data_IF_180818201104
#
_entry.id   IF_180818201104
#
_cell.length_a   1.000
_cell.length_b   1.000
_cell.length_c   1.000
_cell.angle_alpha   90.00
_cell.angle_beta   90.00
_cell.angle_gamma   90.00
#
_symmetry.space_group_name_H-M   'P 1'
#
loop_
_entity.id
_entity.type
_entity.pdbx_description
1 polymer ?
#
# COMPACT_ATOMS: atom_id res chain seq x y z
N UNK A 1 -27.23 -1.25 49.96
CA UNK A 1 -26.94 -1.73 48.84
C UNK A 1 -28.07 -2.21 47.59
N UNK A 2 -28.33 -0.50 46.80
CA UNK A 2 -29.41 -0.95 46.12
C UNK A 2 -29.48 -1.77 44.65
N UNK A 3 -30.52 -2.13 43.76
CA UNK A 3 -30.51 -2.50 42.64
C UNK A 3 -29.73 -1.04 41.44
N UNK A 4 -30.06 -0.13 42.17
CA UNK A 4 -29.72 1.12 41.09
C UNK A 4 -28.01 1.00 41.01
N UNK A 5 -27.30 0.54 42.10
CA UNK A 5 -26.27 0.66 42.18
C UNK A 5 -25.28 -0.54 41.34
N UNK A 6 -26.10 -1.70 41.04
CA UNK A 6 -25.49 -2.73 40.57
C UNK A 6 -25.99 -2.66 38.62
N UNK A 7 -27.21 -1.78 38.80
CA UNK A 7 -27.41 -1.29 37.42
C UNK A 7 -26.27 -0.33 36.81
N UNK A 8 -26.10 0.97 37.58
CA UNK A 8 -24.73 1.94 37.21
C UNK A 8 -23.50 1.18 37.23
N UNK A 9 -23.03 0.01 37.74
CA UNK A 9 -21.68 -0.28 37.84
C UNK A 9 -22.03 -1.12 36.29
N UNK A 10 -23.11 -1.87 35.92
CA UNK A 10 -23.09 -2.76 34.75
C UNK A 10 -23.20 -1.66 33.57
N UNK A 11 -23.66 -0.20 33.66
CA UNK A 11 -23.47 0.92 32.91
C UNK A 11 -22.35 1.46 32.54
N UNK A 12 -21.38 1.45 33.78
CA UNK A 12 -20.28 1.83 32.94
C UNK A 12 -19.03 0.73 33.14
N UNK A 13 -19.38 -0.44 33.37
CA UNK A 13 -18.64 -1.93 32.97
C UNK A 13 -19.28 -1.88 31.16
N UNK A 14 -20.17 -1.83 30.79
CA UNK A 14 -20.40 -1.82 29.46
C UNK A 14 -20.02 -0.73 28.57
N UNK A 15 -19.72 0.36 28.90
CA UNK A 15 -19.08 1.18 28.30
C UNK A 15 -17.85 1.08 28.17
N UNK A 16 -16.74 0.39 29.15
CA UNK A 16 -15.62 0.05 29.10
C UNK A 16 -14.79 -1.03 28.34
N UNK A 17 -16.14 -1.97 28.02
CA UNK A 17 -15.94 -2.76 27.36
C UNK A 17 -16.42 -2.46 25.49
N UNK A 18 -17.27 -1.93 25.77
CA UNK A 18 -17.46 -1.22 24.07
C UNK A 18 -16.06 0.16 23.73
N UNK A 19 -15.06 0.48 24.60
CA UNK A 19 -13.89 1.29 24.18
C UNK A 19 -12.80 0.59 23.71
N UNK A 20 -12.91 -0.66 24.74
CA UNK A 20 -12.09 -1.71 24.61
C UNK A 20 -11.96 -2.83 23.44
N UNK A 21 -13.38 -2.98 23.23
CA UNK A 21 -13.54 -3.94 21.26
C UNK A 21 -13.35 -2.94 20.56
N UNK A 22 -13.88 -1.08 20.51
CA UNK A 22 -13.12 -0.48 19.34
C UNK A 22 -11.73 -0.33 19.16
N UNK A 23 -10.69 -0.11 20.69
CA UNK A 23 -9.88 -0.43 20.70
C UNK A 23 -8.95 -1.71 19.41
N UNK A 24 -9.31 -2.54 20.43
CA UNK A 24 -8.72 -3.86 19.67
C UNK A 24 -9.52 -4.07 18.19
N UNK A 25 -10.57 -3.73 17.93
CA UNK A 25 -11.23 -3.67 16.19
C UNK A 25 -10.27 -2.74 14.94
N UNK A 26 -10.02 -1.99 15.46
CA UNK A 26 -8.91 -1.01 15.29
C UNK A 26 -7.67 -0.95 14.90
N UNK A 27 -6.86 -1.93 15.80
CA UNK A 27 -5.88 -2.48 15.68
C UNK A 27 -5.81 -3.73 14.34
N UNK A 28 -6.78 -4.32 14.30
CA UNK A 28 -7.19 -5.51 13.30
C UNK A 28 -6.85 -5.31 11.76
N UNK A 29 -7.69 -4.10 11.98
CA UNK A 29 -7.86 -2.82 10.73
C UNK A 29 -6.68 -2.32 10.06
N UNK A 30 -5.59 -2.11 11.50
CA UNK A 30 -4.67 -1.06 10.50
C UNK A 30 -3.31 -2.26 10.17
N UNK A 31 -3.43 -3.97 11.17
CA UNK A 31 -2.61 -4.86 10.86
C UNK A 31 -2.80 -5.14 9.39
N UNK A 32 -4.28 -5.40 8.78
CA UNK A 32 -4.35 -5.57 7.06
C UNK A 32 -3.77 -4.59 6.10
N UNK A 33 -3.91 -3.28 6.94
CA UNK A 33 -3.67 -2.20 5.61
C UNK A 33 -2.18 -2.51 5.72
N UNK A 34 -0.95 -2.55 6.68
CA UNK A 34 0.10 -2.97 6.80
C UNK A 34 0.32 -4.05 5.74
N UNK A 35 0.43 -5.15 5.87
CA UNK A 35 -0.01 -6.13 5.30
C UNK A 35 -0.51 -6.21 3.82
N UNK A 36 -0.73 -5.41 3.03
CA UNK A 36 -1.14 -4.81 1.89
C UNK A 36 -0.52 -4.15 1.27
N UNK A 37 0.23 -3.15 1.97
CA UNK A 37 1.41 -2.42 1.64
C UNK A 37 3.14 -3.18 1.63
N UNK A 38 2.63 -4.50 2.12
CA UNK A 38 4.42 -4.46 2.16
C UNK A 38 3.90 -5.86 1.07
N UNK A 39 3.02 -6.45 1.30
CA UNK A 39 2.80 -7.07 -0.34
C UNK A 39 2.80 -6.37 -1.82
N UNK A 40 1.89 -4.78 -1.52
CA UNK A 40 2.15 -4.27 -2.67
C UNK A 40 3.67 -3.49 -2.82
N UNK A 41 4.51 -3.18 -1.62
CA UNK A 41 6.04 -3.15 -1.90
C UNK A 41 6.77 -4.03 -2.74
N UNK A 42 6.52 -5.36 -2.21
CA UNK A 42 7.34 -6.78 -2.78
C UNK A 42 7.10 -6.47 -4.47
N UNK A 43 6.05 -6.30 -4.69
CA UNK A 43 5.74 -6.33 -6.19
C UNK A 43 5.98 -5.26 -6.39
N UNK A 44 6.19 -4.04 -6.40
CA UNK A 44 7.10 -3.13 -6.92
C UNK A 44 8.36 -3.05 -6.74
N UNK A 45 9.00 -3.59 -5.92
CA UNK A 45 10.45 -3.88 -5.95
C UNK A 45 10.66 -4.89 -7.55
N UNK A 46 9.89 -5.87 -7.20
CA UNK A 46 10.05 -7.24 -8.28
C UNK A 46 10.13 -6.49 -9.93
N UNK A 47 9.13 -5.58 -9.97
CA UNK A 47 8.67 -4.71 -11.05
C UNK A 47 9.72 -4.12 -11.47
N UNK A 48 10.52 -3.30 -10.55
CA UNK A 48 11.39 -2.46 -10.61
C UNK A 48 12.69 -2.94 -11.24
N UNK A 49 13.24 -4.32 -10.43
CA UNK A 49 14.08 -5.40 -10.91
C UNK A 49 14.13 -5.49 -12.22
N UNK A 50 13.01 -6.08 -12.57
CA UNK A 50 12.89 -6.33 -14.10
C UNK A 50 12.98 -5.50 -14.79
N UNK A 51 12.57 -4.14 -14.95
CA UNK A 51 12.88 -3.18 -15.48
C UNK A 51 14.54 -2.98 -15.66
N UNK A 52 15.38 -3.00 -14.23
CA UNK A 52 16.06 -2.57 -14.36
C UNK A 52 16.98 -3.34 -15.17
N UNK A 53 16.83 -5.08 -15.33
CA UNK A 53 17.56 -5.65 -16.56
C UNK A 53 17.07 -5.83 -17.61
N UNK A 54 15.80 -4.76 -18.16
CA UNK A 54 15.58 -4.58 -19.44
C UNK A 54 16.30 -3.25 -19.84
N UNK A 55 16.78 -3.43 -21.32
CA UNK A 55 18.07 -2.73 -22.04
C UNK A 55 16.92 -1.58 -22.37
N UNK A 56 15.80 -1.53 -22.85
CA UNK A 56 14.94 -0.21 -23.31
C UNK A 56 14.85 0.77 -21.87
N UNK A 57 15.12 1.73 -22.62
CA UNK A 57 14.95 3.15 -21.47
C UNK A 57 13.42 3.38 -21.43
N UNK A 58 13.15 3.70 -19.92
CA UNK A 58 11.69 4.06 -19.57
C UNK A 58 10.85 5.15 -19.95
N UNK A 59 10.06 5.17 -21.35
CA UNK A 59 9.40 6.50 -21.64
C UNK A 59 8.28 6.97 -20.82
N UNK A 60 8.04 8.20 -21.22
CA UNK A 60 7.21 9.01 -20.24
C UNK A 60 5.93 8.30 -20.13
N UNK A 61 5.43 7.86 -21.45
CA UNK A 61 4.56 7.20 -21.28
C UNK A 61 3.85 6.19 -19.80
N UNK A 62 2.49 6.40 -19.23
CA UNK A 62 2.41 4.80 -18.69
C UNK A 62 2.33 3.80 -18.95
N UNK A 63 2.82 2.96 -18.78
CA UNK A 63 3.38 1.00 -18.86
C UNK A 63 2.21 0.43 -17.80
N UNK A 64 1.34 -0.20 -17.78
CA UNK A 64 0.70 -0.84 -16.92
C UNK A 64 0.65 -2.87 -17.10
N UNK A 65 -0.03 -2.98 -16.16
CA UNK A 65 0.79 -4.63 -15.76
C UNK A 65 -0.24 -5.13 -14.60
N UNK A 66 -0.49 -6.21 -15.06
CA UNK A 66 -0.98 -7.22 -13.58
C UNK A 66 -0.15 -8.10 -13.41
N UNK A 67 0.00 -8.30 -11.97
CA UNK A 67 0.74 -9.38 -11.32
C UNK A 67 0.08 -10.42 -10.36
N UNK A 68 0.32 -11.57 -9.78
CA UNK A 68 -0.65 -12.06 -8.75
C UNK A 68 0.57 -12.18 -7.89
N UNK A 69 0.35 -11.79 -6.79
CA UNK A 69 0.97 -12.17 -5.19
C UNK A 69 0.23 -12.25 -4.13
N UNK A 70 0.60 -13.28 -3.34
CA UNK A 70 -0.35 -13.65 -2.06
C UNK A 70 -1.60 -14.28 -2.97
N UNK A 71 -1.97 -14.64 -3.64
CA UNK A 71 -3.24 -14.78 -3.63
C UNK A 71 -4.22 -14.53 -4.29
N UNK A 72 -3.33 -13.01 -4.36
CA UNK A 72 -4.49 -11.41 -4.91
C UNK A 72 -3.78 -10.96 -6.19
N UNK A 73 -4.77 -10.41 -7.20
CA UNK A 73 -4.26 -9.67 -8.31
C UNK A 73 -3.83 -8.05 -8.01
N UNK A 74 -2.38 -7.70 -8.61
CA UNK A 74 -1.85 -6.16 -8.51
C UNK A 74 -1.87 -5.68 -9.22
N UNK A 75 -2.08 -4.37 -9.58
CA UNK A 75 -2.33 -4.14 -10.59
C UNK A 75 -1.08 -2.92 -10.71
N UNK A 76 0.25 -2.44 -11.63
CA UNK A 76 0.91 -1.98 -11.25
C UNK A 76 1.10 -1.53 -12.57
N UNK A 77 1.90 -0.21 -12.36
CA UNK A 77 2.16 1.03 -13.43
C UNK A 77 3.52 1.65 -13.14
N UNK A 78 3.90 2.37 -14.29
CA UNK A 78 5.54 3.07 -14.13
C UNK A 78 5.44 4.35 -15.03
N UNK A 79 6.11 4.72 -15.12
CA UNK A 79 6.75 5.53 -16.11
C UNK A 79 7.94 6.64 -15.36
N UNK A 80 8.52 7.01 -17.15
CA UNK A 80 9.77 7.37 -16.62
C UNK A 80 9.94 8.90 -16.56
N UNK A 81 10.52 9.42 -15.85
CA UNK A 81 10.36 11.16 -15.38
C UNK A 81 11.87 11.75 -16.12
N UNK A 82 11.76 13.22 -16.37
CA UNK A 82 13.10 13.06 -17.01
C UNK A 82 13.45 14.04 -15.61
N UNK A 83 15.13 13.73 -15.46
CA UNK A 83 15.82 14.16 -14.44
C UNK A 83 16.69 15.20 -14.52
N UNK A 84 16.98 16.17 -13.92
CA UNK A 84 18.07 17.50 -14.10
C UNK A 84 19.14 17.16 -15.22
N UNK A 85 19.79 15.95 -14.44
CA UNK A 85 20.67 14.63 -15.12
C UNK A 85 20.45 14.21 -16.29
N UNK A 86 21.03 14.55 -17.69
CA UNK A 86 20.46 14.17 -18.97
C UNK A 86 20.87 12.01 -18.82
N UNK A 87 22.17 11.56 -18.05
CA UNK A 87 22.72 10.23 -17.91
C UNK A 87 21.76 9.83 -17.01
N UNK A 88 20.87 10.42 -16.38
CA UNK A 88 20.01 9.91 -15.43
C UNK A 88 18.34 9.66 -16.02
N UNK A 89 17.46 8.77 -15.78
CA UNK A 89 15.84 8.60 -15.56
C UNK A 89 15.34 8.25 -14.35
N UNK A 90 14.62 8.91 -14.02
CA UNK A 90 13.44 8.54 -12.71
C UNK A 90 12.65 7.57 -13.05
N UNK A 91 12.28 7.12 -12.63
CA UNK A 91 10.78 5.90 -12.99
C UNK A 91 9.68 6.03 -11.91
N UNK A 92 8.84 6.71 -11.70
CA UNK A 92 7.85 6.21 -10.89
C UNK A 92 6.67 4.88 -10.86
N UNK A 93 6.76 4.56 -10.33
CA UNK A 93 6.21 3.34 -10.36
C UNK A 93 5.08 3.70 -9.23
N UNK A 94 3.85 2.89 -9.54
CA UNK A 94 2.50 2.36 -8.94
C UNK A 94 2.19 1.17 -8.67
N UNK A 95 1.67 1.07 -7.31
CA UNK A 95 1.11 -0.38 -7.52
C UNK A 95 -0.27 -0.54 -6.56
N UNK A 96 -1.39 -0.96 -6.94
CA UNK A 96 -2.87 -0.84 -6.72
C UNK A 96 -3.46 -2.01 -6.63
N UNK A 97 -4.73 -2.34 -5.72
CA UNK A 97 -5.51 -3.46 -5.43
C UNK A 97 -6.56 -3.37 -6.67
N UNK A 98 -6.96 -2.09 -6.51
CA UNK A 98 -8.14 -1.82 -7.62
C UNK A 98 -7.04 -1.30 -8.63
N UNK A 99 -7.25 -1.73 -10.18
CA UNK A 99 -7.22 -0.37 -11.46
C UNK A 99 -7.98 0.89 -11.12
N UNK A 100 -9.08 1.16 -10.73
CA UNK A 100 -9.78 2.31 -10.47
C UNK A 100 -10.17 2.97 -9.08
N UNK A 101 -8.71 2.71 -8.70
CA UNK A 101 -8.81 3.21 -6.99
C UNK A 101 -8.28 4.51 -7.28
N UNK A 102 -8.69 5.54 -6.53
CA UNK A 102 -8.04 6.76 -6.14
C UNK A 102 -6.77 7.20 -6.27
N UNK A 103 -5.96 6.43 -5.31
CA UNK A 103 -4.91 6.55 -4.48
C UNK A 103 -4.23 5.25 -5.37
N UNK A 104 -2.30 5.05 -5.28
CA UNK A 104 -1.81 3.82 -5.32
C UNK A 104 -1.87 4.09 -3.63
N UNK A 105 -1.75 2.46 -3.48
CA UNK A 105 -1.36 1.78 -2.30
C UNK A 105 0.19 1.90 -1.67
N UNK A 106 1.04 1.78 -2.87
CA UNK A 106 1.92 2.69 -2.63
C UNK A 106 2.88 3.25 -4.09
N UNK A 107 3.81 4.02 -4.41
CA UNK A 107 4.47 5.14 -5.02
C UNK A 107 6.02 4.90 -4.86
N UNK A 108 7.21 4.11 -5.50
CA UNK A 108 8.11 4.63 -5.08
C UNK A 108 8.56 5.18 -6.62
N UNK A 109 9.74 5.99 -6.19
CA UNK A 109 10.81 6.42 -6.95
C UNK A 109 11.73 5.83 -7.12
N UNK A 110 12.38 5.34 -7.93
CA UNK A 110 13.93 4.81 -8.76
C UNK A 110 14.73 5.94 -9.47
N UNK A 111 15.73 5.40 -9.79
CA UNK A 111 16.72 6.41 -10.72
C UNK A 111 17.16 5.07 -11.38
N UNK A 112 17.27 5.73 -12.74
CA UNK A 112 18.45 4.71 -13.50
C UNK A 112 19.19 5.50 -14.51
N UNK A 113 20.37 5.06 -14.36
CA UNK A 113 21.85 5.27 -15.24
C UNK A 113 20.98 5.01 -16.87
N UNK A 114 21.29 6.27 -17.84
CA UNK A 114 21.03 5.51 -19.40
C UNK A 114 22.56 5.17 -19.88
N UNK A 115 22.97 4.62 -20.34
CA UNK A 115 23.57 3.64 -20.87
C UNK A 115 24.27 4.40 -22.14
#
# INVERSE_FOLDING_TARGET
MTLLEVMVALMIFAIGCMALIKTTGGQVQSLGAIEAKNIALWVADNQLTLLQLDRVPPTQAWRQGTTEMADETWYWRYRGRDTTDAGMRAIEMEVRRDPQAPGALIRLLAYRELP
#
